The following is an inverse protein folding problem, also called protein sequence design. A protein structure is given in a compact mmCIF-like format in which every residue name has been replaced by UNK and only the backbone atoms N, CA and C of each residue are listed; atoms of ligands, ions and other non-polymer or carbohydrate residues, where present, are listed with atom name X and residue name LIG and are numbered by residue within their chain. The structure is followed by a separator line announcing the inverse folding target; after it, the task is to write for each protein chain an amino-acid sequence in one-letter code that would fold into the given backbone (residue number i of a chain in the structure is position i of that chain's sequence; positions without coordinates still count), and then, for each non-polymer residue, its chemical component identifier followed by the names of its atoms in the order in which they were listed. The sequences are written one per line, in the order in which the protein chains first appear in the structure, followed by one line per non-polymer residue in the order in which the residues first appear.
data_IF_693342839992
#
_entry.id   IF_693342839992
#
_cell.length_a   1.000
_cell.length_b   1.000
_cell.length_c   1.000
_cell.angle_alpha   90.00
_cell.angle_beta   90.00
_cell.angle_gamma   90.00
#
_symmetry.space_group_name_H-M   'P 1'
#
loop_
_entity.id
_entity.type
_entity.pdbx_description
1 polymer ?
#
# COMPACT_ATOMS: atom_id res chain seq x y z
N UNK A 1 16.72 -22.32 -3.59
CA UNK A 1 15.49 -22.11 -4.81
C UNK A 1 16.58 -22.49 -5.71
N UNK A 2 16.21 -23.54 -6.82
CA UNK A 2 16.46 -24.15 -7.94
C UNK A 2 16.04 -22.81 -9.07
N UNK A 3 16.98 -22.25 -9.50
CA UNK A 3 16.73 -21.60 -10.79
C UNK A 3 17.31 -22.72 -12.27
N UNK A 4 16.03 -22.52 -13.04
CA UNK A 4 16.23 -23.50 -14.27
C UNK A 4 17.33 -22.69 -15.52
N UNK A 5 18.15 -22.38 -15.43
CA UNK A 5 19.12 -22.67 -16.66
C UNK A 5 19.03 -22.13 -17.59
N UNK A 6 17.58 -22.17 -18.14
CA UNK A 6 17.01 -21.91 -19.41
C UNK A 6 17.55 -20.08 -20.14
N UNK A 7 18.04 -20.17 -21.01
CA UNK A 7 18.45 -18.94 -21.88
C UNK A 7 17.12 -18.42 -22.90
N UNK A 8 16.48 -17.38 -22.67
CA UNK A 8 15.13 -17.29 -23.67
C UNK A 8 16.61 -15.91 -24.52
N UNK A 9 16.15 -15.76 -25.88
CA UNK A 9 16.50 -14.85 -26.69
C UNK A 9 15.74 -13.51 -26.39
N UNK A 10 15.76 -12.50 -26.32
CA UNK A 10 15.32 -11.22 -25.89
C UNK A 10 15.70 -10.47 -26.62
N UNK A 11 15.23 -8.85 -27.58
CA UNK A 11 15.73 -7.52 -27.99
C UNK A 11 15.45 -6.52 -27.01
N UNK A 12 14.60 -7.00 -26.10
CA UNK A 12 13.90 -5.91 -24.96
C UNK A 12 13.61 -6.67 -23.78
N UNK A 13 14.06 -6.17 -22.27
CA UNK A 13 13.76 -6.78 -20.81
C UNK A 13 13.12 -5.62 -20.07
N UNK A 14 12.12 -5.23 -19.68
CA UNK A 14 11.57 -4.79 -18.34
C UNK A 14 12.14 -5.60 -17.12
N UNK A 15 12.12 -5.26 -16.57
CA UNK A 15 12.22 -5.55 -14.93
C UNK A 15 11.49 -4.71 -13.68
N UNK A 16 10.55 -5.21 -13.14
CA UNK A 16 9.68 -5.00 -12.68
C UNK A 16 9.66 -5.95 -11.01
N UNK A 17 10.48 -5.65 -10.78
CA UNK A 17 11.04 -6.76 -8.91
C UNK A 17 10.88 -6.29 -7.47
N UNK A 18 10.10 -5.05 -7.82
CA UNK A 18 9.62 -4.50 -6.45
C UNK A 18 10.54 -2.99 -6.23
N UNK A 19 9.95 -2.16 -5.19
CA UNK A 19 10.87 -0.66 -5.25
C UNK A 19 11.14 -1.08 -3.83
N UNK A 20 12.45 -0.02 -3.65
CA UNK A 20 13.07 -0.05 -2.22
C UNK A 20 13.00 1.74 -1.63
N UNK A 21 12.72 2.03 -0.63
CA UNK A 21 12.47 3.30 -0.39
C UNK A 21 13.93 4.01 0.01
N UNK A 22 13.73 5.23 -0.75
CA UNK A 22 14.87 6.39 -0.35
C UNK A 22 14.96 6.98 1.17
N UNK A 23 15.27 6.05 2.04
CA UNK A 23 15.37 6.36 3.53
C UNK A 23 16.92 6.20 4.60
N UNK A 24 17.50 6.17 3.26
CA UNK A 24 19.03 5.45 3.12
C UNK A 24 19.57 7.35 4.49
N UNK A 25 19.43 8.13 3.97
CA UNK A 25 19.52 9.39 4.84
C UNK A 25 19.05 9.77 6.17
N UNK A 26 18.17 9.05 6.45
CA UNK A 26 17.31 9.35 8.09
C UNK A 26 18.95 7.74 9.29
N UNK A 27 19.66 6.77 8.46
CA UNK A 27 20.24 6.49 9.37
C UNK A 27 20.91 7.05 9.74
N UNK A 28 21.07 6.96 11.48
CA UNK A 28 21.73 7.72 12.36
C UNK A 28 20.93 8.69 12.87
N UNK A 29 19.64 9.32 12.13
CA UNK A 29 18.83 10.39 13.08
C UNK A 29 18.15 10.46 14.17
N UNK A 30 18.69 8.92 14.52
CA UNK A 30 17.04 8.78 15.91
C UNK A 30 16.01 8.49 15.48
N UNK A 31 15.78 8.87 14.33
CA UNK A 31 13.89 8.36 13.93
C UNK A 31 14.05 6.82 13.84
N UNK A 32 13.00 6.24 14.66
CA UNK A 32 12.59 4.99 14.21
C UNK A 32 12.34 4.41 13.01
N UNK A 33 13.08 3.37 12.80
CA UNK A 33 13.08 2.72 11.17
C UNK A 33 13.23 1.37 11.25
N UNK A 34 12.12 0.94 10.49
CA UNK A 34 12.47 -0.86 10.27
C UNK A 34 13.37 -1.29 9.55
N UNK A 35 13.65 -3.01 10.02
CA UNK A 35 14.48 -3.34 8.90
C UNK A 35 14.55 -3.28 7.31
N UNK A 36 13.19 -2.70 6.75
CA UNK A 36 12.60 -2.51 5.40
C UNK A 36 12.73 -1.36 4.91
N UNK A 37 13.39 0.08 5.62
CA UNK A 37 13.86 1.31 5.38
C UNK A 37 12.59 1.91 5.76
N UNK A 38 11.15 1.36 5.66
CA UNK A 38 9.65 2.55 6.43
C UNK A 38 9.94 3.12 7.65
N UNK A 39 9.16 4.09 8.20
CA UNK A 39 9.46 4.90 8.94
C UNK A 39 8.07 4.26 10.20
N UNK A 40 8.42 4.31 11.02
CA UNK A 40 7.57 4.10 11.96
C UNK A 40 6.59 5.75 12.58
N UNK A 41 5.33 5.40 12.93
CA UNK A 41 4.44 6.20 13.33
C UNK A 41 3.72 6.22 13.87
N UNK A 42 3.12 7.28 14.94
CA UNK A 42 1.78 6.69 15.46
C UNK A 42 0.41 6.85 14.59
N UNK A 43 -0.54 6.89 15.54
CA UNK A 43 -1.77 7.32 14.64
C UNK A 43 -2.07 8.65 14.31
N UNK A 44 -1.29 9.63 14.23
CA UNK A 44 -1.19 10.79 13.55
C UNK A 44 0.02 10.95 12.88
N UNK A 45 0.50 9.86 12.34
CA UNK A 45 1.61 9.84 11.01
C UNK A 45 2.68 10.87 11.50
N UNK A 46 3.09 11.26 13.22
CA UNK A 46 4.56 11.61 13.54
C UNK A 46 5.01 10.62 14.19
N UNK A 47 6.43 10.57 13.81
CA UNK A 47 7.88 9.78 14.04
C UNK A 47 7.49 9.58 15.91
N UNK A 48 8.75 9.12 15.96
CA UNK A 48 9.13 9.31 17.82
C UNK A 48 9.99 10.77 17.97
N UNK A 49 10.33 11.04 16.71
CA UNK A 49 10.87 12.52 17.37
C UNK A 49 9.20 13.83 17.20
N UNK A 50 9.47 14.47 18.11
CA UNK A 50 8.79 15.27 17.95
C UNK A 50 8.47 16.36 16.70
N UNK A 51 7.32 16.94 16.23
CA UNK A 51 7.25 17.63 15.29
C UNK A 51 7.67 17.34 13.73
N UNK A 52 7.83 16.04 14.03
CA UNK A 52 8.70 15.20 12.28
C UNK A 52 7.45 14.10 11.65
N UNK A 53 7.06 14.60 11.10
CA UNK A 53 5.33 13.34 10.36
C UNK A 53 6.19 12.76 8.95
N UNK A 54 5.60 11.62 8.80
CA UNK A 54 5.96 11.31 7.47
C UNK A 54 4.46 11.02 6.74
N UNK A 55 5.13 10.62 5.60
CA UNK A 55 3.73 10.38 4.17
C UNK A 55 4.06 9.72 3.14
N UNK A 56 3.71 9.13 2.42
CA UNK A 56 3.72 8.44 1.22
C UNK A 56 4.12 7.28 1.77
N UNK A 57 4.85 6.26 0.75
CA UNK A 57 5.13 5.03 0.46
C UNK A 57 6.25 4.02 2.00
N UNK A 58 6.51 5.36 2.49
CA UNK A 58 7.97 4.99 3.05
C UNK A 58 7.32 5.51 4.99
N UNK A 59 5.60 5.71 4.92
CA UNK A 59 5.05 5.28 6.33
C UNK A 59 5.02 4.03 6.60
N UNK A 60 5.18 3.89 7.43
CA UNK A 60 4.73 2.72 8.22
C UNK A 60 3.09 3.03 9.34
N UNK A 61 1.99 3.04 8.85
CA UNK A 61 1.47 3.48 9.27
C UNK A 61 -0.05 2.75 9.77
N UNK A 62 -0.84 3.09 10.46
CA UNK A 62 -2.27 2.27 10.89
C UNK A 62 -3.31 2.21 9.69
N UNK A 63 -3.42 0.84 9.36
CA UNK A 63 -4.91 0.73 8.38
C UNK A 63 -5.93 0.56 9.12
N UNK A 64 -6.68 1.32 9.31
CA UNK A 64 -8.23 1.37 9.79
C UNK A 64 -9.25 0.21 9.50
N UNK A 65 -8.91 -0.14 8.26
CA UNK A 65 -10.23 -1.14 8.07
C UNK A 65 -9.27 -2.25 8.13
N UNK A 66 -7.91 -2.42 8.61
CA UNK A 66 -7.35 -3.49 9.12
C UNK A 66 -6.82 -3.54 10.38
N UNK A 67 -8.11 -3.55 11.38
CA UNK A 67 -7.84 -3.26 12.81
C UNK A 67 -6.80 -2.58 13.25
N UNK A 68 -6.42 -1.48 12.36
CA UNK A 68 -4.93 -0.26 12.96
C UNK A 68 -4.25 -1.40 13.11
N UNK A 69 -3.86 -2.32 12.38
CA UNK A 69 -2.27 -2.62 12.14
C UNK A 69 -1.65 -1.89 10.95
N UNK A 70 -0.57 -1.75 10.89
CA UNK A 70 0.33 -0.86 10.50
C UNK A 70 1.06 -1.49 9.36
N UNK A 71 0.95 -0.91 8.01
CA UNK A 71 1.78 -1.01 6.84
C UNK A 71 2.10 -0.05 6.44
N UNK A 72 3.61 -0.11 5.48
CA UNK A 72 3.77 0.66 4.39
C UNK A 72 2.95 0.31 2.87
N UNK A 73 2.03 1.48 2.79
CA UNK A 73 1.33 0.98 1.08
C UNK A 73 1.76 1.89 0.33
N UNK A 74 2.40 1.11 -0.64
CA UNK A 74 2.62 2.20 -1.75
C UNK A 74 1.51 2.58 -2.63
N UNK A 75 0.78 3.76 -2.44
CA UNK A 75 -0.34 4.44 -3.61
C UNK A 75 -0.95 5.14 -3.50
N UNK A 76 -0.59 5.87 -4.79
CA UNK A 76 -1.19 7.59 -4.88
C UNK A 76 -2.13 8.14 -3.93
N UNK A 77 -2.88 7.53 -4.00
CA UNK A 77 -4.45 8.20 -3.10
C UNK A 77 -3.86 8.04 -1.72
N UNK A 78 -3.02 7.07 -1.15
CA UNK A 78 -2.96 6.54 0.40
C UNK A 78 -2.00 7.97 0.61
N UNK A 79 -0.83 8.42 0.02
CA UNK A 79 -0.01 9.15 -0.23
C UNK A 79 -0.80 10.16 -0.21
N UNK A 80 -1.29 11.14 -1.03
CA UNK A 80 -1.95 12.28 -0.70
C UNK A 80 -2.93 11.95 0.78
N UNK A 81 -3.70 11.11 1.07
CA UNK A 81 -4.53 11.33 2.23
C UNK A 81 -3.59 11.49 3.54
N UNK A 82 -2.29 10.85 3.63
CA UNK A 82 -1.39 10.50 4.61
C UNK A 82 -0.24 12.47 4.39
N UNK A 83 -0.63 13.17 3.38
CA UNK A 83 -0.06 14.44 3.51
C UNK A 83 -1.04 15.57 4.15
N UNK A 84 -2.22 15.05 3.72
CA UNK A 84 -3.72 15.60 4.58
C UNK A 84 -4.03 15.52 5.97
N UNK A 85 -3.53 14.43 6.47
CA UNK A 85 -3.62 14.11 7.95
C UNK A 85 -2.46 14.51 8.96
N UNK A 86 -0.86 14.24 7.81
CA UNK A 86 0.12 14.71 8.86
C UNK A 86 0.05 16.77 8.64
N UNK A 87 -0.44 17.62 7.60
CA UNK A 87 -0.22 18.32 7.67
C UNK A 87 -1.51 18.97 8.46
N UNK A 88 -2.72 18.28 8.42
CA UNK A 88 -3.81 18.67 10.06
C UNK A 88 -2.86 18.26 11.49
N UNK A 89 -2.27 17.31 11.30
CA UNK A 89 -1.24 17.19 12.93
C UNK A 89 -0.43 18.04 13.36
N UNK A 90 0.39 18.78 12.19
CA UNK A 90 1.33 19.90 12.42
C UNK A 90 0.52 20.84 12.79
N UNK A 91 -0.75 21.03 12.27
CA UNK A 91 -1.53 22.32 12.85
C UNK A 91 -2.19 22.01 14.23
N UNK A 92 -1.55 21.41 14.91
CA UNK A 92 -2.07 20.88 16.13
C UNK A 92 -3.34 20.22 16.45
N UNK A 93 -4.26 19.61 15.17
CA UNK A 93 -5.45 19.31 15.36
C UNK A 93 -5.93 18.07 15.54
N UNK A 94 -4.95 16.99 15.80
CA UNK A 94 -4.84 15.50 16.55
C UNK A 94 -5.66 14.68 15.92
N UNK A 95 -6.08 14.81 14.64
CA UNK A 95 -7.25 14.03 13.74
C UNK A 95 -5.92 12.57 13.73
N UNK A 96 -6.37 11.22 14.25
CA UNK A 96 -6.08 10.24 13.48
C UNK A 96 -6.40 9.68 12.62
N UNK A 97 -5.93 8.86 11.93
CA UNK A 97 -5.19 8.18 10.85
C UNK A 97 -7.00 7.19 10.69
N UNK A 98 -7.94 7.74 9.69
CA UNK A 98 -9.12 6.61 9.24
C UNK A 98 -8.64 5.61 7.74
N UNK A 99 -7.59 5.25 7.44
CA UNK A 99 -7.23 4.91 6.31
C UNK A 99 -8.11 3.66 6.00
N UNK A 100 -9.08 3.95 4.90
CA UNK A 100 -9.30 2.66 3.99
C UNK A 100 -8.47 2.78 2.95
N UNK A 101 -7.70 2.04 2.41
CA UNK A 101 -6.82 2.37 1.44
C UNK A 101 -7.47 1.62 0.37
N UNK A 102 -7.44 1.95 -0.76
CA UNK A 102 -7.97 1.37 -2.49
C UNK A 102 -6.96 1.75 -3.44
N UNK A 103 -6.82 0.66 -4.48
CA UNK A 103 -5.87 0.90 -5.33
C UNK A 103 -6.13 0.79 -6.94
N UNK A 104 -6.00 1.32 -8.21
CA UNK A 104 -6.23 0.72 -9.36
C UNK A 104 -5.53 0.61 -10.31
N UNK A 105 -5.21 -0.53 -11.18
CA UNK A 105 -4.97 -1.11 -12.44
C UNK A 105 -5.00 -1.32 -13.75
N UNK A 106 -4.43 -0.69 -14.46
CA UNK A 106 -4.90 -0.50 -16.06
C UNK A 106 -3.88 -1.56 -16.62
N UNK A 107 -4.68 -2.48 -17.00
CA UNK A 107 -3.75 -3.68 -18.25
C UNK A 107 -4.66 -3.72 -19.44
N UNK A 108 -3.79 -3.24 -20.69
CA UNK A 108 -4.33 -3.27 -22.00
C UNK A 108 -4.60 -2.70 -22.44
N UNK A 109 -3.97 -1.24 -22.01
CA UNK A 109 -4.58 0.29 -22.84
C UNK A 109 -6.10 0.82 -22.79
N UNK A 110 -6.73 -0.07 -22.31
CA UNK A 110 -8.11 0.03 -21.65
C UNK A 110 -8.56 0.33 -20.44
N UNK A 111 -9.76 1.14 -19.86
CA UNK A 111 -10.74 1.05 -19.38
C UNK A 111 -11.85 0.22 -19.88
N UNK A 112 -11.19 -0.95 -19.49
CA UNK A 112 -12.66 -2.35 -19.53
C UNK A 112 -13.61 -2.13 -20.72
N UNK A 113 -13.21 -3.34 -21.60
CA UNK A 113 -13.81 -4.68 -21.86
C UNK A 113 -12.16 -5.47 -21.58
N UNK A 114 -11.61 -6.12 -20.16
CA UNK A 114 -12.32 -5.98 -19.06
C UNK A 114 -11.43 -5.94 -17.99
N UNK A 115 -11.85 -5.53 -17.07
CA UNK A 115 -10.98 -5.16 -15.43
C UNK A 115 -9.48 -4.30 -15.47
N UNK A 116 -10.27 -3.06 -15.02
CA UNK A 116 -10.13 -2.35 -14.05
C UNK A 116 -9.92 -2.60 -12.59
N UNK A 117 -8.91 -3.36 -11.78
CA UNK A 117 -9.20 -3.86 -10.41
C UNK A 117 -9.46 -2.60 -9.54
N UNK A 118 -10.37 -2.45 -9.08
CA UNK A 118 -10.26 -1.69 -7.75
C UNK A 118 -10.41 -2.40 -6.88
N UNK A 119 -8.75 -2.85 -5.98
CA UNK A 119 -8.92 -3.28 -4.56
C UNK A 119 -8.52 -2.73 -3.46
N UNK A 120 -10.24 -2.43 -2.85
CA UNK A 120 -10.55 -1.88 -1.65
C UNK A 120 -9.69 -3.07 -0.47
N UNK A 121 -9.29 -1.97 0.47
CA UNK A 121 -8.43 -2.50 2.18
C UNK A 121 -7.20 -3.41 1.09
N UNK A 122 -6.82 -3.67 2.77
CA UNK A 122 -5.34 -4.61 2.30
C UNK A 122 -6.06 -6.11 3.21
N UNK A 123 -6.04 -6.99 1.82
CA UNK A 123 -6.06 -8.28 2.00
C UNK A 123 -4.72 -8.69 2.42
N UNK A 124 -4.47 -9.31 3.40
CA UNK A 124 -3.52 -9.88 4.17
C UNK A 124 -3.38 -12.07 4.37
N UNK A 125 -4.77 -11.83 4.06
CA UNK A 125 -5.03 -13.47 4.39
C UNK A 125 -5.62 -13.95 2.78
N UNK A 126 -5.21 -15.36 2.09
CA UNK A 126 -5.81 -15.89 1.75
C UNK A 126 -7.25 -16.26 2.41
N UNK A 127 -8.68 -15.76 1.86
CA UNK A 127 -9.51 -16.28 2.55
C UNK A 127 -9.99 -17.57 1.23
N UNK A 128 -10.10 -18.79 2.13
CA UNK A 128 -10.83 -19.66 1.33
C UNK A 128 -12.32 -19.70 0.45
N UNK A 129 -13.45 -18.18 0.93
CA UNK A 129 -14.09 -17.99 0.52
C UNK A 129 -14.26 -16.20 -0.17
N UNK A 130 -14.41 -16.89 -1.68
CA UNK A 130 -14.62 -15.42 -2.37
C UNK A 130 -16.06 -15.38 -3.20
N UNK A 131 -16.55 -14.51 -2.73
CA UNK A 131 -17.94 -13.88 -3.06
C UNK A 131 -17.85 -13.50 -4.52
N UNK A 132 -18.31 -14.02 -5.73
CA UNK A 132 -18.37 -12.99 -6.64
C UNK A 132 -19.99 -12.38 -7.35
N UNK A 133 -19.92 -11.38 -7.28
CA UNK A 133 -21.19 -10.36 -7.78
C UNK A 133 -20.75 -10.12 -9.13
N UNK A 134 -21.50 -10.63 -10.67
CA UNK A 134 -21.47 -10.12 -11.38
C UNK A 134 -20.94 -11.68 -12.33
N UNK A 135 -20.80 -10.87 -13.43
CA UNK A 135 -20.02 -12.13 -14.57
C UNK A 135 -18.50 -12.40 -14.82
N UNK A 136 -17.64 -13.17 -14.13
CA UNK A 136 -16.02 -13.17 -13.93
C UNK A 136 -16.05 -13.50 -15.29
N UNK A 137 -16.67 -14.07 -16.78
CA UNK A 137 -15.87 -14.53 -17.94
C UNK A 137 -16.21 -13.31 -18.65
N UNK A 138 -17.09 -12.46 -18.53
CA UNK A 138 -17.05 -11.16 -19.28
C UNK A 138 -16.13 -10.18 -18.72
N UNK A 139 -15.37 -10.09 -17.16
CA UNK A 139 -14.59 -9.57 -16.38
C UNK A 139 -15.87 -8.13 -16.05
N UNK A 140 -16.18 -8.77 -15.05
CA UNK A 140 -17.54 -7.59 -15.02
C UNK A 140 -18.27 -8.19 -13.95
N UNK A 141 -17.20 -8.21 -12.73
CA UNK A 141 -17.91 -8.68 -11.43
C UNK A 141 -16.75 -7.59 -10.23
N UNK A 142 -17.66 -8.04 -9.12
CA UNK A 142 -17.12 -7.67 -7.79
C UNK A 142 -16.54 -8.85 -6.62
N UNK A 143 -15.28 -9.05 -6.76
CA UNK A 143 -15.00 -10.18 -5.72
C UNK A 143 -14.70 -9.56 -4.05
N UNK A 144 -15.46 -10.33 -3.68
CA UNK A 144 -15.72 -9.96 -1.91
C UNK A 144 -14.62 -10.81 -1.34
N UNK A 145 -14.27 -10.24 -0.40
CA UNK A 145 -12.77 -10.76 0.11
C UNK A 145 -13.35 -11.17 2.10
N UNK A 146 -14.47 -11.99 2.19
CA UNK A 146 -15.17 -11.76 3.68
C UNK A 146 -13.95 -12.81 4.39
N UNK A 147 -13.54 -12.20 5.64
CA UNK A 147 -12.80 -12.41 6.68
C UNK A 147 -13.97 -13.38 7.57
N UNK A 148 -14.12 -14.63 7.85
CA UNK A 148 -14.74 -14.73 9.28
C UNK A 148 -14.48 -14.20 10.30
N UNK A 149 -15.42 -13.54 11.29
CA UNK A 149 -15.31 -13.15 12.52
C UNK A 149 -15.08 -14.03 13.59
#
# INVERSE_FOLDING_TARGET
MSTCSATLKADLVIMGVGSTYYTDFLKNSGIDMREDGTIETNEYLQTNISNVYVGGDMAYAPVWSHDNKKAAIGHYQLAHYHGKMAALNMLGKRKAMEAVPYFWTMLLGKGISGGSAVFVDHATAATDDIIYAGNVDELKFVAFYPQGR
#
